data_IF_807897363636
#
_entry.id   IF_807897363636
#
_cell.length_a   1.000
_cell.length_b   1.000
_cell.length_c   1.000
_cell.angle_alpha   90.00
_cell.angle_beta   90.00
_cell.angle_gamma   90.00
#
_symmetry.space_group_name_H-M   'P 1'
#
loop_
_entity.id
_entity.type
_entity.pdbx_description
1 polymer ?
#
# COMPACT_ATOMS: atom_id res chain seq x y z
N UNK A 1 24.99 5.02 -15.73
CA UNK A 1 23.72 5.90 -15.90
C UNK A 1 22.49 4.82 -16.41
N UNK A 2 21.32 4.87 -15.66
CA UNK A 2 20.32 4.10 -16.16
C UNK A 2 18.91 5.29 -17.07
N UNK A 3 18.34 4.64 -17.68
CA UNK A 3 17.77 5.22 -18.41
C UNK A 3 16.11 5.57 -17.32
N UNK A 4 16.20 4.65 -16.50
CA UNK A 4 15.00 4.89 -15.28
C UNK A 4 15.57 3.97 -13.88
N UNK A 5 15.30 4.88 -12.94
CA UNK A 5 15.19 3.88 -12.15
C UNK A 5 13.59 3.94 -11.03
N UNK A 6 13.28 2.63 -10.75
CA UNK A 6 11.88 2.54 -10.14
C UNK A 6 12.30 2.62 -8.51
N UNK A 7 11.42 2.64 -7.82
CA UNK A 7 11.45 2.54 -6.37
C UNK A 7 10.55 2.12 -6.01
N UNK A 8 10.59 0.95 -5.44
CA UNK A 8 9.81 -0.16 -5.25
C UNK A 8 9.27 -0.98 -6.03
N UNK A 9 8.73 -2.30 -5.22
CA UNK A 9 8.61 -3.48 -6.22
C UNK A 9 6.98 -4.29 -5.64
N UNK A 10 6.36 -3.19 -5.11
CA UNK A 10 4.70 -3.91 -5.16
C UNK A 10 4.46 -3.92 -6.90
N UNK A 11 2.92 -4.28 -7.09
CA UNK A 11 2.42 -4.36 -8.04
C UNK A 11 2.79 -3.59 -8.89
N UNK A 12 2.56 -2.03 -8.65
CA UNK A 12 2.99 -0.94 -9.51
C UNK A 12 4.48 -1.04 -9.75
N UNK A 13 5.67 -1.44 -9.07
CA UNK A 13 6.52 -1.06 -9.34
C UNK A 13 7.24 -2.55 -10.13
N UNK A 14 6.26 -3.53 -10.41
CA UNK A 14 6.91 -4.90 -10.94
C UNK A 14 6.24 -4.50 -12.31
N UNK A 15 4.86 -4.05 -12.39
CA UNK A 15 4.58 -3.68 -13.51
C UNK A 15 5.15 -3.19 -14.53
N UNK A 16 5.91 -1.93 -13.70
CA UNK A 16 6.66 -0.81 -14.57
C UNK A 16 8.47 -1.38 -14.89
N UNK A 17 8.54 -2.66 -14.32
CA UNK A 17 9.86 -2.87 -14.50
C UNK A 17 9.94 -4.09 -15.74
N UNK A 18 8.39 -4.68 -16.00
CA UNK A 18 8.07 -5.24 -17.06
C UNK A 18 7.75 -4.76 -17.87
N UNK A 19 7.33 -3.94 -18.03
CA UNK A 19 7.29 -2.93 -19.59
C UNK A 19 8.45 -1.93 -19.82
N UNK A 20 9.29 -1.94 -18.87
CA UNK A 20 10.87 -1.18 -18.68
C UNK A 20 11.51 -2.62 -19.71
N UNK A 21 11.65 -3.19 -19.05
CA UNK A 21 12.42 -4.59 -19.83
C UNK A 21 11.65 -5.20 -21.41
N UNK A 22 10.40 -4.55 -21.46
CA UNK A 22 9.86 -5.27 -22.77
C UNK A 22 10.28 -3.55 -23.85
N UNK A 23 10.09 -2.77 -23.25
CA UNK A 23 11.05 -1.61 -24.29
C UNK A 23 12.18 -1.37 -24.30
N UNK A 24 13.38 -2.38 -23.42
CA UNK A 24 14.38 -2.11 -23.96
C UNK A 24 15.15 -1.11 -22.89
N UNK A 25 14.60 -0.70 -22.34
CA UNK A 25 14.95 0.43 -21.24
C UNK A 25 15.96 -0.22 -20.31
N UNK A 26 17.38 0.30 -20.37
CA UNK A 26 18.04 0.41 -19.05
C UNK A 26 17.69 0.89 -17.64
N UNK A 27 17.26 -0.01 -17.08
CA UNK A 27 16.69 0.32 -15.16
C UNK A 27 16.82 -0.60 -14.83
N UNK A 28 16.53 0.23 -13.64
CA UNK A 28 17.03 -0.76 -11.94
C UNK A 28 15.33 -0.47 -11.17
N UNK A 29 15.26 -1.34 -10.40
CA UNK A 29 14.28 -1.05 -9.33
C UNK A 29 14.60 -1.35 -8.13
N UNK A 30 14.21 -0.92 -7.57
CA UNK A 30 14.71 -0.66 -5.77
C UNK A 30 13.60 -0.72 -4.68
N UNK A 31 14.26 -2.26 -3.92
CA UNK A 31 12.41 -2.51 -3.32
C UNK A 31 13.71 -2.45 -1.59
N UNK A 32 12.81 -2.04 -0.92
CA UNK A 32 13.61 -1.44 0.51
C UNK A 32 13.82 -3.00 1.77
N UNK A 33 12.36 -4.00 1.11
CA UNK A 33 11.85 -4.82 1.66
C UNK A 33 11.93 -5.66 1.14
N UNK A 34 10.75 -7.06 0.69
CA UNK A 34 10.48 -7.81 -0.27
C UNK A 34 10.02 -7.76 -1.41
N UNK A 35 9.91 -8.59 -2.25
CA UNK A 35 8.79 -8.05 -3.55
C UNK A 35 7.56 -8.35 -2.71
N UNK A 36 6.81 -7.45 -3.24
CA UNK A 36 5.42 -7.18 -3.37
C UNK A 36 4.81 -7.01 -1.48
N UNK A 37 5.90 -6.69 -0.45
CA UNK A 37 6.21 -6.64 0.77
C UNK A 37 4.16 -5.78 1.59
N UNK A 38 4.06 -5.32 0.77
CA UNK A 38 2.63 -4.84 1.23
C UNK A 38 1.58 -5.76 1.18
N UNK A 39 1.36 -6.52 0.28
CA UNK A 39 0.60 -7.83 0.14
C UNK A 39 1.12 -9.29 1.50
N UNK A 40 2.47 -8.87 1.62
CA UNK A 40 3.22 -9.73 2.57
C UNK A 40 2.64 -9.71 4.02
N UNK A 41 2.23 -8.61 4.18
CA UNK A 41 1.37 -7.85 5.26
C UNK A 41 0.44 -7.82 5.40
N UNK A 42 -0.59 -8.35 4.65
CA UNK A 42 -2.19 -8.55 4.50
C UNK A 42 -2.15 -9.84 5.85
N UNK A 43 -3.22 -10.25 6.28
CA UNK A 43 -3.51 -11.06 7.10
C UNK A 43 -3.17 -12.70 6.51
N UNK A 44 -2.73 -13.70 7.30
CA UNK A 44 -2.39 -15.00 6.85
C UNK A 44 -3.55 -15.65 6.34
N UNK A 45 -3.75 -16.30 5.28
CA UNK A 45 -5.01 -16.79 4.73
C UNK A 45 -6.05 -16.22 4.25
N UNK A 46 -5.42 -14.52 3.90
CA UNK A 46 -7.06 -13.89 4.04
C UNK A 46 -7.13 -14.15 2.02
N UNK A 47 -8.08 -13.76 1.28
CA UNK A 47 -8.86 -14.71 0.29
C UNK A 47 -8.89 -12.76 -0.22
N UNK A 48 -7.71 -12.67 -1.41
CA UNK A 48 -8.03 -10.89 -1.83
C UNK A 48 -9.16 -10.72 -2.67
N UNK A 49 -9.91 -9.60 -1.74
CA UNK A 49 -11.15 -9.36 -2.57
C UNK A 49 -11.09 -8.93 -4.41
N UNK A 50 -10.55 -9.12 -5.24
CA UNK A 50 -10.18 -8.44 -6.23
C UNK A 50 -10.21 -9.55 -6.97
N UNK A 51 -10.44 -9.62 -8.38
CA UNK A 51 -10.57 -10.91 -9.22
C UNK A 51 -9.10 -11.04 -9.73
N UNK A 52 -8.82 -12.13 -10.37
CA UNK A 52 -7.74 -12.37 -10.74
C UNK A 52 -7.37 -11.37 -12.21
N UNK A 53 -8.51 -10.84 -12.88
CA UNK A 53 -7.63 -9.94 -14.02
C UNK A 53 -7.75 -9.12 -13.38
N UNK A 54 -7.45 -8.65 -12.37
CA UNK A 54 -7.55 -6.92 -11.73
C UNK A 54 -5.94 -7.12 -10.89
N UNK A 55 -5.99 -8.37 -10.93
CA UNK A 55 -4.34 -8.89 -10.10
C UNK A 55 -3.29 -9.13 -10.60
N UNK A 56 -3.71 -9.80 -12.42
CA UNK A 56 -2.33 -10.43 -12.75
C UNK A 56 -1.67 -9.57 -13.97
N UNK A 57 -0.75 -9.30 -13.92
CA UNK A 57 0.20 -8.15 -14.98
C UNK A 57 0.00 -8.64 -16.21
N UNK A 58 -0.10 -10.52 -17.02
CA UNK A 58 -0.80 -10.53 -18.33
C UNK A 58 -1.78 -11.46 -17.49
N UNK A 59 -2.78 -11.42 -18.60
CA UNK A 59 -3.99 -12.38 -19.00
C UNK A 59 -3.75 -13.47 -19.13
N UNK A 60 -4.43 -14.62 -17.81
CA UNK A 60 -4.14 -15.90 -17.41
C UNK A 60 -2.76 -16.21 -17.06
N UNK A 61 -2.22 -15.30 -16.59
CA UNK A 61 -0.88 -15.87 -15.24
C UNK A 61 -1.27 -16.21 -14.31
N UNK A 62 -2.21 -15.52 -13.58
CA UNK A 62 -2.24 -15.49 -12.18
C UNK A 62 -3.60 -16.99 -12.11
N UNK A 63 -3.49 -18.18 -11.66
CA UNK A 63 -4.10 -19.18 -11.87
C UNK A 63 -4.07 -19.87 -9.74
N UNK A 64 -5.46 -19.26 -9.38
CA UNK A 64 -5.08 -19.53 -8.35
C UNK A 64 -6.08 -20.86 -7.57
N UNK A 65 -6.52 -21.35 -6.90
CA UNK A 65 -6.96 -22.64 -6.59
C UNK A 65 -8.81 -22.59 -6.46
N UNK A 66 -8.99 -20.77 -6.24
CA UNK A 66 -10.53 -20.49 -6.23
C UNK A 66 -10.16 -19.63 -7.19
N UNK A 67 -11.87 -18.81 -7.13
CA UNK A 67 -12.35 -18.10 -8.09
C UNK A 67 -11.01 -16.29 -7.76
N UNK A 68 -10.91 -16.47 -6.68
CA UNK A 68 -10.20 -15.26 -5.55
C UNK A 68 -8.91 -15.89 -5.41
N UNK A 69 -7.66 -14.98 -5.38
CA UNK A 69 -6.51 -15.64 -4.98
C UNK A 69 -6.41 -15.76 -3.64
N UNK A 70 -5.63 -16.36 -2.61
CA UNK A 70 -5.26 -15.92 -1.68
C UNK A 70 -3.67 -15.33 -1.51
N UNK A 71 -3.59 -14.37 0.13
CA UNK A 71 -2.21 -13.82 0.10
C UNK A 71 -1.27 -14.45 -0.58
N UNK A 72 -1.29 -15.84 0.02
CA UNK A 72 0.17 -16.69 -0.10
C UNK A 72 0.01 -17.20 -2.11
N UNK A 73 -0.70 -17.08 -2.58
CA UNK A 73 -0.89 -17.40 -3.81
C UNK A 73 -0.77 -16.08 -4.94
N UNK A 74 -1.07 -15.29 -4.11
CA UNK A 74 -0.68 -13.65 -4.72
C UNK A 74 0.94 -13.45 -4.81
N UNK A 75 1.55 -13.80 -3.54
CA UNK A 75 2.89 -12.90 -3.28
C UNK A 75 3.80 -14.45 -4.34
N UNK A 76 2.82 -15.36 -4.36
CA UNK A 76 3.92 -16.54 -5.31
C UNK A 76 3.81 -16.13 -6.60
N UNK A 77 2.27 -15.59 -6.51
CA UNK A 77 2.63 -15.33 -8.36
C UNK A 77 3.57 -14.30 -8.76
N UNK A 78 3.39 -13.13 -8.16
CA UNK A 78 4.44 -11.66 -7.90
C UNK A 78 5.93 -11.91 -7.93
N UNK A 79 5.94 -13.09 -6.95
CA UNK A 79 7.93 -13.88 -6.86
C UNK A 79 8.09 -14.33 -8.15
N UNK A 80 7.55 -15.47 -8.29
CA UNK A 80 7.70 -16.05 -9.95
C UNK A 80 7.60 -15.11 -11.01
N UNK A 81 6.65 -14.12 -10.99
CA UNK A 81 6.91 -13.11 -12.51
C UNK A 81 7.87 -12.40 -12.38
N UNK A 82 8.58 -12.01 -11.29
CA UNK A 82 10.06 -11.37 -11.49
C UNK A 82 10.82 -12.06 -11.92
N UNK A 83 11.03 -13.54 -10.69
CA UNK A 83 12.32 -14.49 -11.38
C UNK A 83 12.30 -14.97 -12.95
N UNK A 84 10.80 -15.02 -13.18
CA UNK A 84 11.11 -16.15 -14.52
C UNK A 84 10.97 -15.30 -15.63
N UNK A 85 10.56 -13.74 -15.53
CA UNK A 85 10.49 -12.88 -16.35
C UNK A 85 12.41 -11.78 -16.43
N UNK A 86 13.19 -12.27 -15.22
CA UNK A 86 14.66 -11.98 -15.16
C UNK A 86 13.83 -10.18 -14.34
N UNK A 87 13.54 -9.78 -14.22
CA UNK A 87 13.72 -8.19 -13.70
C UNK A 87 14.58 -7.80 -13.17
N UNK A 88 15.12 -6.72 -13.41
CA UNK A 88 16.04 -6.26 -12.68
C UNK A 88 15.46 -5.41 -11.47
N UNK A 89 15.38 -6.14 -10.10
CA UNK A 89 14.95 -5.83 -9.33
C UNK A 89 16.30 -6.21 -7.82
N UNK A 90 16.60 -4.97 -7.38
CA UNK A 90 17.27 -5.47 -6.42
C UNK A 90 16.38 -5.05 -5.13
N UNK A 91 15.92 -6.22 -4.12
CA UNK A 91 15.46 -6.25 -2.75
C UNK A 91 16.32 -6.02 -1.46
N UNK A 92 15.77 -5.45 -0.03
CA UNK A 92 16.28 -5.47 0.88
C UNK A 92 17.17 -4.47 0.88
N UNK A 93 16.96 -3.25 -0.43
CA UNK A 93 17.88 -1.76 -0.73
C UNK A 93 17.14 -0.65 -0.92
N UNK A 94 16.95 -0.29 0.72
CA UNK A 94 16.04 1.07 0.68
C UNK A 94 17.13 2.11 0.05
N UNK A 95 16.40 2.57 -0.92
CA UNK A 95 16.25 4.39 -1.01
C UNK A 95 15.90 4.76 -0.05
N UNK A 96 17.06 6.21 0.44
CA UNK A 96 17.15 6.99 1.30
C UNK A 96 17.53 7.97 0.94
N UNK A 97 17.84 8.76 -0.41
CA UNK A 97 17.49 9.76 -0.96
C UNK A 97 17.54 10.31 -2.36
N UNK A 98 16.67 11.39 -2.89
CA UNK A 98 16.99 11.32 -4.41
C UNK A 98 16.98 12.39 -4.74
N UNK A 99 18.06 13.08 -5.71
CA UNK A 99 18.45 14.58 -6.12
C UNK A 99 18.12 14.57 -6.99
N UNK A 100 17.77 15.95 -7.60
CA UNK A 100 17.83 16.56 -9.34
C UNK A 100 19.14 17.08 -9.56
N UNK A 101 20.36 16.28 -10.41
CA UNK A 101 21.35 16.90 -9.93
C UNK A 101 22.35 17.43 -11.53
N UNK A 102 21.16 17.66 -12.40
CA UNK A 102 20.96 18.18 -13.62
C UNK A 102 19.65 18.05 -14.97
N UNK A 103 19.76 18.35 -15.63
CA UNK A 103 18.33 18.27 -16.80
C UNK A 103 18.43 16.82 -17.65
N UNK A 104 17.92 15.97 -16.72
CA UNK A 104 17.48 14.13 -17.14
C UNK A 104 18.51 13.72 -16.10
N UNK A 105 18.97 14.10 -15.20
CA UNK A 105 20.39 13.78 -14.27
C UNK A 105 19.44 13.73 -12.57
N UNK A 106 19.38 12.80 -12.60
CA UNK A 106 19.25 12.29 -10.62
C UNK A 106 20.01 11.25 -10.48
N UNK A 107 20.63 11.70 -8.91
CA UNK A 107 21.23 11.08 -8.26
C UNK A 107 20.96 10.22 -7.04
N UNK A 108 20.29 9.07 -7.21
CA UNK A 108 19.94 8.12 -6.10
C UNK A 108 21.06 7.74 -5.21
N UNK A 109 20.54 7.99 -3.96
CA UNK A 109 21.41 7.16 -3.00
C UNK A 109 20.50 5.96 -2.19
N UNK A 110 20.95 4.79 -2.39
CA UNK A 110 20.35 4.24 -1.01
C UNK A 110 21.50 3.53 0.52
N UNK A 111 20.49 2.90 0.61
CA UNK A 111 21.53 2.45 2.17
C UNK A 111 22.94 1.32 1.79
N UNK A 112 23.00 0.56 0.67
CA UNK A 112 24.12 0.09 -0.07
C UNK A 112 24.61 1.08 -0.88
N UNK A 113 24.11 1.99 -2.12
CA UNK A 113 24.89 2.41 -3.32
C UNK A 113 24.61 3.74 -3.55
N UNK A 114 25.32 4.23 -4.56
CA UNK A 114 24.77 5.32 -5.28
C UNK A 114 24.14 4.94 -7.00
N UNK A 115 23.59 5.78 -7.35
CA UNK A 115 22.97 5.20 -8.74
C UNK A 115 22.85 6.57 -9.04
N UNK A 116 22.78 6.29 -10.83
CA UNK A 116 22.31 7.68 -11.36
C UNK A 116 21.26 7.69 -12.38
N UNK A 117 20.44 8.36 -13.14
CA UNK A 117 19.08 7.72 -13.57
C UNK A 117 18.79 8.94 -14.55
N UNK A 118 18.05 9.10 -15.51
CA UNK A 118 17.51 10.54 -16.74
C UNK A 118 16.27 10.38 -15.98
N UNK A 119 15.70 9.25 -15.57
CA UNK A 119 14.16 9.60 -14.52
C UNK A 119 14.01 8.41 -13.77
N UNK A 120 13.23 9.20 -12.95
CA UNK A 120 13.07 8.12 -11.56
C UNK A 120 11.67 8.38 -11.63
N UNK A 121 11.24 6.54 -11.07
CA UNK A 121 9.49 5.99 -11.17
C UNK A 121 9.63 6.35 -9.31
N UNK A 122 8.51 6.69 -8.61
CA UNK A 122 7.97 6.20 -7.62
C UNK A 122 6.94 5.66 -7.50
N UNK A 123 7.23 4.01 -6.79
CA UNK A 123 6.10 3.35 -6.84
C UNK A 123 6.04 2.97 -4.99
N UNK A 124 5.94 3.92 -4.38
CA UNK A 124 6.31 3.87 -2.75
C UNK A 124 5.01 2.71 -2.45
N UNK A 125 4.09 3.52 -3.07
CA UNK A 125 2.47 2.61 -2.32
C UNK A 125 2.19 3.64 -1.19
N UNK A 126 1.33 3.97 -0.01
CA UNK A 126 0.87 4.38 0.79
C UNK A 126 0.50 3.55 1.88
N UNK A 127 1.08 2.45 2.41
CA UNK A 127 0.71 1.81 3.98
C UNK A 127 2.19 2.17 4.61
N UNK A 128 3.29 3.05 4.58
CA UNK A 128 4.37 3.55 5.52
C UNK A 128 4.19 4.08 6.59
N UNK A 129 3.26 4.47 6.73
CA UNK A 129 3.01 5.17 7.70
C UNK A 129 1.46 4.80 8.64
N UNK A 130 1.32 4.14 9.72
CA UNK A 130 0.02 3.81 10.46
C UNK A 130 -0.01 4.80 10.79
N UNK A 131 -1.83 5.27 10.94
CA UNK A 131 -2.08 6.37 11.63
C UNK A 131 -2.39 6.15 12.93
N UNK A 132 -1.95 7.25 14.11
CA UNK A 132 -2.22 6.86 15.43
C UNK A 132 -3.33 7.70 16.22
N UNK A 133 -3.56 7.09 17.21
CA UNK A 133 -4.70 7.51 17.80
C UNK A 133 -4.33 9.00 18.79
N UNK A 134 -2.58 9.44 18.91
CA UNK A 134 -1.64 9.61 19.80
C UNK A 134 -2.38 9.76 21.41
N UNK A 135 -2.81 8.79 21.95
CA UNK A 135 -3.03 8.22 23.29
C UNK A 135 -2.09 7.65 24.36
N UNK A 136 -2.46 7.60 25.11
CA UNK A 136 -1.91 7.27 26.45
C UNK A 136 -1.92 5.75 26.27
N UNK A 137 -0.66 4.95 26.36
CA UNK A 137 -0.48 3.52 26.11
C UNK A 137 -0.61 3.08 25.11
N UNK A 138 -1.01 3.79 23.69
CA UNK A 138 -0.48 4.00 22.52
C UNK A 138 1.01 2.77 22.28
N UNK A 139 1.79 3.11 22.86
CA UNK A 139 3.26 2.30 22.86
C UNK A 139 3.32 1.00 23.39
N UNK A 140 2.27 0.26 24.10
CA UNK A 140 2.50 -0.75 24.77
C UNK A 140 3.00 -1.06 24.21
N UNK A 141 3.70 -3.14 24.52
CA UNK A 141 3.76 -3.98 23.66
C UNK A 141 2.63 -4.93 22.87
N UNK A 142 1.47 -4.34 23.59
CA UNK A 142 -0.04 -5.38 23.11
C UNK A 142 -0.42 -4.64 22.01
N UNK A 143 -0.37 -2.94 21.56
CA UNK A 143 -0.81 -2.66 20.72
C UNK A 143 -0.22 -2.69 19.32
N UNK A 144 -0.96 -2.53 18.45
CA UNK A 144 -0.45 -3.14 17.14
C UNK A 144 -0.90 -2.36 16.13
N UNK A 145 -0.26 -1.80 14.89
CA UNK A 145 -1.33 -1.10 14.06
C UNK A 145 -0.92 -2.02 12.71
N UNK A 146 -0.88 -2.98 12.84
CA UNK A 146 -0.81 -3.86 11.61
C UNK A 146 -1.95 -5.53 12.44
N UNK A 147 -2.45 -6.36 11.06
CA UNK A 147 -3.08 -7.11 11.73
C UNK A 147 -2.44 -8.19 10.41
N UNK A 148 -1.66 -9.21 11.11
CA UNK A 148 -1.19 -10.39 10.23
C UNK A 148 -1.76 -11.71 10.73
N UNK A 149 -2.12 -12.14 11.96
CA UNK A 149 -2.03 -13.66 12.19
C UNK A 149 -3.03 -13.39 13.50
N UNK A 150 -4.21 -14.29 13.83
CA UNK A 150 -4.84 -14.34 14.45
C UNK A 150 -4.33 -15.49 15.66
N UNK A 151 -3.74 -16.56 15.66
CA UNK A 151 -3.61 -17.88 16.38
C UNK A 151 -2.77 -17.46 17.73
N UNK A 152 -2.22 -16.57 17.78
CA UNK A 152 -1.95 -15.91 19.15
C UNK A 152 -2.80 -15.56 20.11
N UNK A 153 -3.82 -14.71 19.57
CA UNK A 153 -4.79 -14.36 20.38
C UNK A 153 -6.01 -14.95 20.38
N UNK A 154 -6.09 -16.47 20.42
CA UNK A 154 -7.06 -17.36 20.75
C UNK A 154 -7.38 -17.56 22.42
N UNK A 155 -8.74 -17.21 22.46
CA UNK A 155 -9.41 -17.45 24.12
C UNK A 155 -8.74 -15.66 24.41
N UNK A 156 -8.40 -14.48 23.50
CA UNK A 156 -7.87 -13.59 24.69
C UNK A 156 -8.66 -12.23 23.99
N UNK A 157 -8.62 -11.52 25.09
CA UNK A 157 -9.54 -10.55 24.75
C UNK A 157 -9.41 -9.15 23.78
N UNK A 158 -9.75 -9.05 22.36
CA UNK A 158 -8.96 -8.43 21.47
C UNK A 158 -10.17 -7.45 21.31
N UNK A 159 -9.53 -6.09 21.09
CA UNK A 159 -9.97 -4.71 20.55
C UNK A 159 -9.32 -4.52 19.33
N UNK A 160 -10.30 -4.22 18.43
CA UNK A 160 -9.89 -3.51 17.31
C UNK A 160 -10.74 -2.39 16.68
N UNK A 161 -9.54 -1.02 16.79
CA UNK A 161 -10.06 -0.14 16.54
C UNK A 161 -9.84 0.47 15.16
N UNK A 162 -11.05 0.98 14.36
CA UNK A 162 -10.95 1.18 12.91
C UNK A 162 -12.82 0.98 12.52
N UNK A 163 -13.00 2.14 11.13
CA UNK A 163 -14.33 1.75 10.58
C UNK A 163 -14.27 0.93 9.18
N UNK A 164 -13.00 0.37 9.00
CA UNK A 164 -13.01 0.36 7.86
C UNK A 164 -12.34 -1.29 7.73
N UNK A 165 -12.86 -1.50 6.08
CA UNK A 165 -12.43 -2.89 5.89
C UNK A 165 -11.35 -3.59 6.44
N UNK A 166 -10.03 -3.28 6.60
CA UNK A 166 -9.07 -3.68 7.39
C UNK A 166 -9.49 -4.12 8.92
N UNK A 167 -10.36 -3.25 9.72
CA UNK A 167 -10.52 -3.53 10.98
C UNK A 167 -11.77 -4.43 11.18
N UNK A 168 -12.60 -4.79 10.10
CA UNK A 168 -13.66 -5.57 10.19
C UNK A 168 -13.18 -6.91 9.48
N UNK A 169 -12.08 -7.11 8.92
CA UNK A 169 -11.65 -8.19 8.32
C UNK A 169 -10.49 -8.84 9.76
N UNK A 170 -10.00 -7.77 10.58
CA UNK A 170 -9.54 -8.29 11.66
C UNK A 170 -10.45 -8.83 12.71
N UNK A 171 -11.20 -7.94 13.01
CA UNK A 171 -12.50 -8.74 14.13
C UNK A 171 -13.16 -9.58 13.74
N UNK A 172 -13.29 -9.75 12.69
CA UNK A 172 -13.76 -11.20 11.57
C UNK A 172 -13.32 -11.97 12.26
N UNK A 173 -12.25 -12.14 11.71
CA UNK A 173 -11.04 -13.28 11.74
C UNK A 173 -10.53 -13.89 12.98
N UNK A 174 -10.47 -12.64 13.93
CA UNK A 174 -10.87 -12.89 15.47
C UNK A 174 -11.69 -13.89 16.10
N UNK A 175 -12.40 -13.37 15.70
CA UNK A 175 -13.75 -14.08 16.15
C UNK A 175 -14.14 -15.90 16.11
N UNK A 176 -13.68 -15.63 14.30
CA UNK A 176 -13.59 -17.43 13.68
C UNK A 176 -12.85 -18.10 14.19
N UNK A 177 -11.80 -17.13 14.97
CA UNK A 177 -10.37 -17.97 15.16
C UNK A 177 -10.71 -18.49 16.80
N UNK A 178 -11.86 -18.05 17.47
CA UNK A 178 -12.06 -17.90 19.10
C UNK A 178 -11.50 -16.75 20.15
N UNK A 179 -11.29 -15.60 19.84
CA UNK A 179 -10.99 -14.74 20.39
C UNK A 179 -12.42 -13.99 21.12
N UNK A 180 -12.09 -13.82 22.09
CA UNK A 180 -12.95 -12.67 22.82
C UNK A 180 -13.08 -11.19 21.83
N UNK A 181 -13.08 -11.19 20.93
CA UNK A 181 -13.37 -9.63 19.65
C UNK A 181 -14.29 -8.93 20.06
N UNK A 182 -13.92 -7.68 20.22
CA UNK A 182 -14.91 -6.15 20.19
C UNK A 182 -14.00 -5.63 19.01
N UNK A 183 -15.03 -5.12 17.81
CA UNK A 183 -14.74 -3.93 16.94
C UNK A 183 -14.89 -2.77 17.75
N UNK A 184 -14.26 -1.81 18.06
CA UNK A 184 -14.84 -0.41 18.65
C UNK A 184 -14.53 0.69 17.13
N UNK A 185 -15.35 1.11 16.65
CA UNK A 185 -15.54 1.67 15.16
C UNK A 185 -16.04 3.16 15.65
N UNK A 186 -15.53 4.65 14.84
CA UNK A 186 -15.98 5.77 14.83
C UNK A 186 -17.50 5.83 14.02
N UNK A 187 -17.90 4.97 13.23
CA UNK A 187 -18.95 4.81 12.60
C UNK A 187 -20.21 4.57 13.65
N UNK A 188 -21.10 5.82 13.12
CA UNK A 188 -22.46 6.07 13.76
C UNK A 188 -23.88 5.29 13.44
N UNK A 189 -23.39 4.36 11.81
CA UNK A 189 -24.39 3.83 11.20
C UNK A 189 -23.89 2.48 10.95
N UNK A 190 -24.10 1.70 11.54
CA UNK A 190 -23.46 0.51 11.18
C UNK A 190 -24.37 -0.28 10.00
N UNK A 191 -24.95 0.44 9.18
CA UNK A 191 -26.15 -0.17 8.52
C UNK A 191 -25.78 0.38 6.70
N UNK A 192 -25.14 1.35 7.03
CA UNK A 192 -24.43 2.41 6.06
C UNK A 192 -23.30 1.33 4.92
N UNK A 193 -24.28 1.12 3.80
CA UNK A 193 -23.58 0.49 2.76
C UNK A 193 -22.88 1.03 1.25
N UNK A 194 -23.30 2.00 1.46
CA UNK A 194 -22.16 3.36 -0.18
C UNK A 194 -20.86 3.24 0.67
N UNK A 195 -20.06 2.67 -0.75
CA UNK A 195 -18.54 2.82 -0.31
C UNK A 195 -18.08 4.50 -0.65
N UNK A 196 -18.66 5.09 -1.07
CA UNK A 196 -18.01 6.59 -0.72
C UNK A 196 -18.31 7.47 0.57
N UNK A 197 -19.00 6.62 1.21
CA UNK A 197 -19.25 6.87 2.97
C UNK A 197 -18.08 6.58 3.90
N UNK A 198 -17.30 5.58 3.07
CA UNK A 198 -16.52 4.53 3.68
C UNK A 198 -16.53 3.42 4.31
N UNK A 199 -18.00 2.40 4.05
CA UNK A 199 -18.31 1.64 4.61
C UNK A 199 -17.57 0.48 4.97
N UNK A 200 -17.89 -0.32 5.61
CA UNK A 200 -17.12 -2.09 5.45
C UNK A 200 -18.17 -2.76 4.64
N UNK A 201 -17.26 -2.71 3.58
CA UNK A 201 -17.95 -3.53 1.97
C UNK A 201 -18.80 -4.76 2.27
N UNK A 202 -20.04 -4.86 1.81
CA UNK A 202 -21.11 -5.88 2.23
C UNK A 202 -20.14 -7.70 2.62
N UNK A 203 -19.07 -7.89 1.38
CA UNK A 203 -18.88 -9.40 1.83
C UNK A 203 -17.57 -9.14 3.18
N UNK A 204 -17.38 -7.93 3.96
CA UNK A 204 -17.11 -8.12 5.20
C UNK A 204 -17.95 -7.68 6.15
N UNK A 205 -18.84 -7.18 5.97
CA UNK A 205 -20.40 -6.93 6.46
C UNK A 205 -21.11 -8.13 7.08
N UNK A 206 -21.58 -8.95 6.15
CA UNK A 206 -22.22 -9.93 6.09
C UNK A 206 -21.74 -10.88 7.10
N UNK A 207 -20.45 -11.60 6.62
CA UNK A 207 -19.74 -12.03 7.64
C UNK A 207 -19.96 -11.68 9.34
N UNK A 208 -19.54 -10.26 9.36
CA UNK A 208 -20.02 -9.74 10.55
C UNK A 208 -20.58 -9.81 11.19
N UNK A 209 -21.99 -9.46 10.44
CA UNK A 209 -23.24 -9.69 11.14
C UNK A 209 -23.71 -10.90 11.61
N UNK A 210 -22.92 -12.09 10.81
CA UNK A 210 -23.53 -13.77 11.82
C UNK A 210 -22.35 -13.88 12.52
N UNK A 211 -21.34 -13.38 12.96
CA UNK A 211 -20.82 -13.34 14.38
C UNK A 211 -21.35 -12.76 15.32
N UNK A 212 -21.66 -11.70 14.68
CA UNK A 212 -22.58 -10.57 16.22
C UNK A 212 -24.06 -11.38 16.88
N UNK A 213 -24.76 -11.88 16.28
CA UNK A 213 -25.89 -12.41 15.90
C UNK A 213 -25.36 -13.77 17.04
N UNK A 214 -24.02 -14.77 16.83
CA UNK A 214 -24.18 -15.61 17.33
C UNK A 214 -23.72 -15.55 18.63
N UNK A 215 -22.75 -14.00 18.83
CA UNK A 215 -22.30 -13.64 20.29
C UNK A 215 -21.01 -13.65 20.23
N UNK A 216 -20.20 -14.11 19.42
CA UNK A 216 -18.83 -14.09 19.15
C UNK A 216 -18.12 -12.92 18.77
N UNK A 217 -18.58 -11.55 18.84
CA UNK A 217 -18.31 -10.61 17.94
C UNK A 217 -18.78 -9.41 19.05
N UNK A 218 -18.46 -8.62 19.49
CA UNK A 218 -18.85 -7.28 20.12
C UNK A 218 -18.74 -5.71 18.91
N UNK A 219 -19.66 -5.31 19.02
CA UNK A 219 -19.43 -3.85 18.50
C UNK A 219 -19.52 -2.68 19.75
N UNK A 220 -18.74 -1.77 19.54
CA UNK A 220 -18.41 -0.87 20.37
C UNK A 220 -18.52 0.39 19.51
N UNK A 221 -19.54 0.92 19.89
CA UNK A 221 -19.76 2.22 19.13
C UNK A 221 -18.88 3.34 19.73
N UNK A 222 -17.39 4.20 19.34
CA UNK A 222 -16.50 4.88 19.75
C UNK A 222 -16.61 6.32 19.48
N UNK A 223 -16.44 6.89 20.98
CA UNK A 223 -16.89 8.45 21.04
C UNK A 223 -14.69 9.03 20.67
N UNK A 224 -14.26 7.97 21.38
CA UNK A 224 -12.43 8.41 21.31
C UNK A 224 -12.01 7.19 22.48
N UNK A 225 -10.78 6.81 22.10
CA UNK A 225 -10.05 5.73 23.50
C UNK A 225 -9.21 6.82 24.17
N UNK A 226 -9.80 6.84 25.17
CA UNK A 226 -9.38 7.50 26.61
C UNK A 226 -7.81 7.37 26.71
N UNK A 227 -7.61 6.18 27.05
CA UNK A 227 -6.33 5.13 27.68
C UNK A 227 -6.20 3.59 27.07
N UNK A 228 -5.03 3.17 27.22
CA UNK A 228 -4.75 1.90 27.00
C UNK A 228 -3.63 1.62 28.17
N UNK A 229 -4.09 0.47 28.55
CA UNK A 229 -3.52 0.17 29.91
C UNK A 229 -2.83 -1.38 29.68
N UNK A 230 -2.41 -2.02 30.70
CA UNK A 230 -1.29 -3.02 30.76
C UNK A 230 -2.31 -4.23 30.24
N UNK A 231 -3.46 -4.47 31.21
CA UNK A 231 -4.52 -5.29 30.72
C UNK A 231 -6.38 -5.19 30.86
N UNK A 232 -6.30 -3.40 30.44
CA UNK A 232 -7.51 -3.09 30.55
C UNK A 232 -7.53 -2.04 29.27
N UNK A 233 -8.30 -1.59 28.67
CA UNK A 233 -8.68 -0.18 27.61
C UNK A 233 -9.97 0.70 28.33
N UNK A 234 -9.46 1.93 28.34
CA UNK A 234 -10.53 2.76 28.41
C UNK A 234 -11.22 3.31 27.39
N UNK A 235 -12.44 3.44 27.27
CA UNK A 235 -13.21 3.94 26.02
C UNK A 235 -14.23 4.95 26.32
N UNK A 236 -15.00 5.65 25.50
CA UNK A 236 -15.38 6.79 25.66
C UNK A 236 -16.39 6.69 24.52
N UNK A 237 -17.93 6.05 24.64
CA UNK A 237 -18.65 5.90 23.14
C UNK A 237 -19.37 7.03 22.82
N UNK A 238 -20.04 7.26 22.06
CA UNK A 238 -20.68 7.94 21.08
C UNK A 238 -21.39 9.62 22.04
N UNK A 239 -21.91 8.40 23.21
CA UNK A 239 -22.86 9.57 23.69
C UNK A 239 -21.92 10.60 24.80
N UNK A 240 -20.60 10.05 25.45
CA UNK A 240 -19.37 10.56 26.08
C UNK A 240 -19.74 9.71 27.21
N UNK A 241 -20.23 8.39 27.41
CA UNK A 241 -20.09 7.44 28.52
C UNK A 241 -18.71 6.86 28.35
N UNK A 242 -18.17 6.56 29.86
CA UNK A 242 -16.75 5.92 30.02
C UNK A 242 -17.07 4.84 30.12
N UNK A 243 -16.30 3.42 29.66
CA UNK A 243 -16.02 2.26 29.86
C UNK A 243 -15.11 1.57 29.66
N UNK A 244 -14.60 0.62 30.88
CA UNK A 244 -13.75 -0.20 31.07
C UNK A 244 -13.57 -1.36 30.39
N UNK A 245 -13.27 -1.98 29.07
CA UNK A 245 -13.12 -3.60 28.86
C UNK A 245 -11.67 -4.09 29.58
N UNK A 246 -11.59 -5.32 29.74
CA UNK A 246 -10.41 -6.09 29.98
C UNK A 246 -9.31 -6.08 28.08
N UNK A 247 -8.54 -6.33 28.75
CA UNK A 247 -7.90 -6.40 27.09
C UNK A 247 -6.34 -6.58 27.25
N UNK A 248 -6.32 -7.88 26.24
CA UNK A 248 -4.91 -8.50 26.19
C UNK A 248 -4.16 -8.37 24.92
N UNK A 249 -5.21 -7.42 24.06
CA UNK A 249 -4.71 -6.81 22.40
C UNK A 249 -4.87 -5.96 22.07
N UNK A 250 -4.72 -4.98 21.38
CA UNK A 250 -5.54 -3.63 20.68
C UNK A 250 -4.68 -3.67 19.02
N UNK A 251 -5.50 -3.45 18.51
CA UNK A 251 -5.44 -3.93 16.98
C UNK A 251 -6.00 -2.46 16.26
N UNK A 252 -4.69 -1.19 15.93
CA UNK A 252 -5.31 0.07 15.85
C UNK A 252 -5.52 0.33 14.39
N UNK A 253 -6.51 0.06 13.72
CA UNK A 253 -6.46 -0.36 11.94
C UNK A 253 -7.71 1.21 11.30
N UNK A 254 -7.02 2.38 11.75
CA UNK A 254 -7.03 3.41 11.52
C UNK A 254 -6.89 4.48 9.78
N UNK A 255 -6.21 3.58 9.01
CA UNK A 255 -5.22 4.24 7.84
C UNK A 255 -4.27 4.20 8.01
N UNK A 256 -3.36 4.29 6.85
CA UNK A 256 -2.14 4.68 6.84
C UNK A 256 -1.77 6.10 5.83
N UNK A 257 -0.65 6.69 6.25
CA UNK A 257 -0.47 7.45 4.93
C UNK A 257 0.93 7.22 4.55
N UNK A 258 0.94 7.94 2.88
CA UNK A 258 2.09 7.71 2.27
C UNK A 258 3.71 8.65 2.82
N UNK A 259 4.90 8.07 2.53
CA UNK A 259 5.62 8.13 2.70
C UNK A 259 5.98 9.79 1.19
N UNK A 260 5.75 10.65 1.14
CA UNK A 260 6.18 11.44 0.54
C UNK A 260 7.49 12.46 1.53
N UNK A 261 7.97 12.05 1.66
CA UNK A 261 9.20 12.98 2.23
C UNK A 261 10.51 13.22 0.79
N UNK A 262 10.97 11.91 0.82
CA UNK A 262 11.37 12.19 -0.88
C UNK A 262 11.16 13.26 -2.19
N UNK A 263 9.75 12.81 -2.46
CA UNK A 263 8.79 13.75 -3.09
C UNK A 263 9.14 15.09 -3.29
N UNK A 264 8.69 15.83 -1.07
CA UNK A 264 8.98 16.81 -1.15
C UNK A 264 10.05 17.36 -1.48
N UNK A 265 10.79 16.40 -0.74
CA UNK A 265 12.72 17.16 -1.10
C UNK A 265 12.59 17.19 -2.44
N UNK A 266 12.27 16.63 -3.62
CA UNK A 266 12.70 17.18 -5.08
C UNK A 266 11.97 17.98 -5.50
N UNK A 267 11.04 18.95 -4.60
CA UNK A 267 10.25 20.10 -4.86
C UNK A 267 8.45 19.54 -5.47
N UNK A 268 8.44 18.43 -5.49
CA UNK A 268 6.96 17.81 -5.95
C UNK A 268 5.99 18.32 -5.11
N UNK A 269 4.72 19.10 -5.41
CA UNK A 269 3.81 19.81 -5.16
C UNK A 269 2.75 18.50 -4.63
N UNK A 270 2.57 19.15 -3.48
CA UNK A 270 1.48 17.94 -2.87
C UNK A 270 0.35 18.49 -2.64
N UNK A 271 -1.11 17.48 -3.15
CA UNK A 271 -2.54 18.63 -2.76
C UNK A 271 -2.88 17.45 -1.70
N UNK A 272 -4.04 17.86 -1.16
CA UNK A 272 -5.05 17.54 -0.12
C UNK A 272 -5.60 16.35 -1.51
N UNK A 273 -6.22 15.20 -0.77
CA UNK A 273 -7.57 14.30 -1.74
C UNK A 273 -8.08 13.85 -0.81
N UNK A 274 -9.58 13.29 -0.93
CA UNK A 274 -10.25 12.54 0.01
C UNK A 274 -9.25 11.42 0.51
N UNK A 275 -8.00 11.21 0.22
CA UNK A 275 -7.56 9.89 1.11
C UNK A 275 -6.58 10.06 1.51
N UNK A 276 -6.17 11.37 1.90
CA UNK A 276 -5.16 12.21 2.44
C UNK A 276 -3.59 12.78 1.46
N UNK A 277 -2.93 12.74 1.35
CA UNK A 277 -2.10 14.02 1.28
C UNK A 277 -1.56 13.02 -0.25
N UNK A 278 -1.76 13.74 -1.25
CA UNK A 278 -0.67 13.16 -2.78
C UNK A 278 -0.11 13.68 -3.74
N UNK A 279 0.38 13.46 -4.27
CA UNK A 279 1.27 14.35 -5.23
C UNK A 279 0.80 14.68 -6.40
N UNK A 280 0.91 16.41 -6.97
CA UNK A 280 0.61 16.59 -8.03
C UNK A 280 1.09 15.97 -9.39
N UNK A 281 0.55 15.35 -10.58
CA UNK A 281 0.99 14.73 -11.45
C UNK A 281 0.25 15.11 -12.98
N UNK A 282 0.39 14.74 -13.91
CA UNK A 282 -0.41 14.90 -15.30
C UNK A 282 -1.14 13.88 -15.51
N UNK A 283 -2.49 13.48 -15.44
CA UNK A 283 -3.13 12.10 -15.77
C UNK A 283 -2.68 11.50 -16.79
N UNK A 284 -2.31 11.85 -18.05
CA UNK A 284 -1.89 11.32 -19.14
C UNK A 284 -0.61 10.65 -18.88
N UNK A 285 0.14 10.89 -18.08
CA UNK A 285 1.77 10.79 -18.46
C UNK A 285 2.44 10.30 -17.29
N UNK A 286 1.88 10.88 -16.17
CA UNK A 286 1.96 10.92 -14.40
C UNK A 286 3.09 11.13 -14.20
N UNK A 287 3.55 12.13 -14.86
CA UNK A 287 4.67 13.43 -14.77
C UNK A 287 4.38 14.47 -13.96
N UNK A 288 5.31 14.32 -12.73
CA UNK A 288 5.00 15.37 -11.95
C UNK A 288 5.25 16.92 -12.26
N UNK A 289 4.81 17.85 -11.15
CA UNK A 289 5.81 19.19 -11.75
C UNK A 289 7.55 19.21 -11.79
N UNK A 290 8.21 18.27 -11.44
CA UNK A 290 9.25 17.94 -11.34
C UNK A 290 9.54 17.13 -12.48
N UNK A 291 10.25 17.96 -13.71
CA UNK A 291 10.40 17.43 -14.84
C UNK A 291 11.33 16.01 -14.90
N UNK A 292 11.07 14.73 -15.21
CA UNK A 292 11.67 13.64 -14.84
C UNK A 292 11.31 12.87 -13.55
N UNK A 293 10.71 13.26 -12.85
CA UNK A 293 9.91 12.38 -11.65
C UNK A 293 8.49 12.05 -11.99
N UNK A 294 7.94 10.72 -11.88
CA UNK A 294 7.12 9.94 -12.54
C UNK A 294 6.55 9.28 -11.09
N UNK A 295 5.47 9.29 -10.98
CA UNK A 295 4.37 8.26 -9.92
C UNK A 295 3.68 7.81 -10.20
N UNK A 296 3.54 6.37 -9.49
CA UNK A 296 2.15 5.50 -9.93
C UNK A 296 2.18 4.42 -8.37
N UNK A 297 0.66 4.02 -8.58
CA UNK A 297 0.62 3.36 -6.87
C UNK A 297 -0.79 3.74 -6.37
N UNK A 298 -0.66 3.33 -5.19
CA UNK A 298 -1.44 3.07 -4.32
C UNK A 298 -1.45 4.96 -3.64
N UNK A 299 -0.48 5.49 -3.63
CA UNK A 299 -0.51 6.80 -3.00
C UNK A 299 -0.89 7.74 -4.24
N UNK A 300 -1.29 7.70 -5.16
CA UNK A 300 -1.94 8.35 -6.02
C UNK A 300 -3.38 8.36 -6.70
N UNK A 301 -4.20 8.92 -7.15
CA UNK A 301 -5.56 8.72 -6.99
C UNK A 301 -5.44 7.09 -8.13
N UNK A 302 -4.99 6.85 -8.92
CA UNK A 302 -4.66 5.33 -9.35
C UNK A 302 -4.69 4.11 -7.82
N UNK A 303 -5.50 4.19 -6.92
CA UNK A 303 -5.18 3.40 -5.60
C UNK A 303 -5.40 1.80 -5.83
N UNK A 304 -6.80 1.29 -6.55
CA UNK A 304 -6.26 0.00 -6.68
C UNK A 304 -5.50 -0.59 -7.50
N UNK A 305 -5.23 -2.39 -6.66
CA UNK A 305 -3.75 -2.67 -7.47
C UNK A 305 -4.29 -3.39 -9.30
N UNK A 306 -5.31 -2.86 -9.52
CA UNK A 306 -5.92 -3.22 -10.87
C UNK A 306 -5.57 -1.79 -11.61
N UNK A 307 -5.25 -0.47 -11.29
CA UNK A 307 -4.84 0.86 -11.74
C UNK A 307 -3.40 0.98 -11.21
N UNK A 308 -2.78 -0.10 -10.16
CA UNK A 308 -1.74 0.10 -9.80
C UNK A 308 -0.40 -0.51 -11.12
N UNK A 309 -1.37 -1.43 -11.62
CA UNK A 309 -0.46 -2.43 -12.75
C UNK A 309 -1.22 -1.84 -14.21
N UNK A 310 -1.81 -1.04 -14.54
CA UNK A 310 -2.57 -0.87 -15.82
C UNK A 310 -2.10 0.82 -16.13
N UNK A 311 -1.57 1.77 -14.86
CA UNK A 311 -0.47 2.49 -15.19
C UNK A 311 0.73 2.34 -15.55
N UNK A 312 1.61 1.79 -15.19
CA UNK A 312 2.86 1.33 -15.73
C UNK A 312 2.88 1.03 -17.33
N UNK A 313 1.48 0.02 -18.01
CA UNK A 313 1.60 -0.26 -18.87
C UNK A 313 1.00 0.56 -20.17
N UNK A 314 0.57 1.80 -19.68
CA UNK A 314 0.70 2.66 -20.29
C UNK A 314 1.80 3.80 -20.60
N UNK A 315 1.94 4.16 -19.67
CA UNK A 315 3.13 5.10 -19.38
C UNK A 315 4.49 4.97 -19.85
N UNK A 316 4.87 3.46 -19.26
CA UNK A 316 6.23 3.13 -19.85
C UNK A 316 6.36 3.05 -20.72
N UNK A 317 6.03 2.69 -21.91
CA UNK A 317 6.05 2.97 -23.47
C UNK A 317 6.23 3.88 -23.98
N UNK A 318 5.47 4.86 -23.37
CA UNK A 318 5.43 6.48 -24.16
C UNK A 318 6.67 7.35 -23.17
N UNK A 319 7.02 6.68 -22.09
CA UNK A 319 8.09 7.20 -21.26
C UNK A 319 9.90 6.95 -22.32
N UNK A 320 9.67 5.48 -22.79
CA UNK A 320 10.86 4.88 -23.56
C UNK A 320 10.81 5.75 -24.95
N UNK A 321 9.74 5.56 -25.82
CA UNK A 321 9.98 6.68 -26.95
C UNK A 321 10.24 8.67 -26.67
N UNK A 322 10.14 8.65 -25.76
CA UNK A 322 10.12 10.12 -25.33
C UNK A 322 12.32 10.41 -25.09
N UNK A 323 12.08 8.97 -24.45
CA UNK A 323 14.04 9.18 -24.21
C UNK A 323 14.26 9.34 -25.13
N UNK A 324 14.23 7.87 -26.28
CA UNK A 324 14.68 7.18 -27.31
C UNK A 324 14.80 8.73 -28.53
N UNK A 325 13.64 9.58 -28.79
CA UNK A 325 13.32 10.62 -29.44
C UNK A 325 14.74 11.89 -28.73
N UNK A 326 14.76 12.20 -27.73
CA UNK A 326 15.53 13.08 -26.69
C UNK A 326 16.87 12.31 -27.19
N UNK A 327 17.46 11.11 -27.54
CA UNK A 327 19.07 10.67 -27.72
C UNK A 327 19.19 10.90 -29.39
N UNK A 328 18.41 10.51 -29.93
CA UNK A 328 18.73 10.59 -31.72
C UNK A 328 18.78 11.96 -31.82
N UNK A 329 17.46 13.18 -31.08
CA UNK A 329 17.93 14.56 -31.49
C UNK A 329 19.47 14.76 -31.06
N UNK A 330 19.62 14.35 -30.12
CA UNK A 330 21.13 14.93 -29.16
C UNK A 330 22.49 14.48 -30.35
N UNK A 331 21.92 13.07 -30.92
CA UNK A 331 22.83 12.52 -31.70
C UNK A 331 23.02 13.22 -33.23
N UNK A 332 21.77 13.79 -33.86
CA UNK A 332 21.86 14.90 -34.89
C UNK A 332 23.60 16.14 -35.10
N UNK A 333 22.52 16.49 -33.78
CA UNK A 333 22.87 18.11 -33.48
C UNK A 333 24.34 17.86 -33.20
N UNK A 334 24.98 16.77 -32.50
CA UNK A 334 26.16 16.94 -32.26
C UNK A 334 27.52 16.39 -33.43
N UNK A 335 26.39 15.47 -34.77
CA UNK A 335 27.56 15.31 -36.01
C UNK A 335 26.95 16.49 -36.83
N UNK A 336 26.04 17.62 -36.53
CA UNK A 336 25.88 18.96 -36.92
C UNK A 336 27.25 19.77 -36.90
N UNK A 337 27.81 19.73 -35.64
CA UNK A 337 28.43 20.65 -34.48
C UNK A 337 30.09 20.17 -35.19
N UNK A 338 30.71 19.18 -35.58
CA UNK A 338 31.41 18.73 -35.91
C UNK A 338 31.98 18.28 -37.57
#
# INVERSE_FOLDING_TARGET
>A
MFDLIIIGAGPAGISAAFEARKTGLNYLSLEKNLIGNTIYQYPVGLTVFSTVNELELIEGTLKPAREKPTREELLSYYTRFVLENNLNIQWEEAVVNVEKIGENHFKITSKKSVYEAKKVLFATGAMQYPRRLNVKGEDLPKVYHLFTETYPWVKKNALVVGGGNSAGEAALFLAQEGSNATLATFRKDWEETDPKQGCIKHWVKEPLDRQLEKNCLDVFFLGRVVEIREKEIVLEDENGAIETLPNDVVFILIGSDADLTMLKNLGVEIKKSKYGDVPVYDEETFETNVAGVYVVGHFTEARHIVGAIEVPKKIIPKLAAKIEKTENVKAVLFELEN
#
